data_IF_458404568199
#
_entry.id   IF_458404568199
#
_cell.length_a   1.000
_cell.length_b   1.000
_cell.length_c   1.000
_cell.angle_alpha   90.00
_cell.angle_beta   90.00
_cell.angle_gamma   90.00
#
_symmetry.space_group_name_H-M   'P 1'
#
loop_
_entity.id
_entity.type
_entity.pdbx_description
1 polymer ?
#
# COMPACT_ATOMS: atom_id res chain seq x y z
N UNK A 1 -22.97 25.41 37.99
CA UNK A 1 -21.75 24.51 38.20
C UNK A 1 -22.67 23.18 37.81
N UNK A 2 -23.51 22.34 37.93
CA UNK A 2 -24.36 21.13 36.91
C UNK A 2 -24.23 21.37 35.81
N UNK A 3 -24.97 22.28 34.99
CA UNK A 3 -24.85 22.49 33.74
C UNK A 3 -23.27 22.33 32.90
N UNK A 4 -22.49 22.92 33.48
CA UNK A 4 -20.90 23.11 32.97
C UNK A 4 -19.87 21.54 33.50
N UNK A 5 -20.68 21.03 34.27
CA UNK A 5 -20.12 19.64 34.38
C UNK A 5 -20.63 18.54 33.44
N UNK A 6 -21.96 18.78 33.63
CA UNK A 6 -22.68 17.79 32.15
C UNK A 6 -22.28 17.87 30.98
N UNK A 7 -21.92 19.62 30.53
CA UNK A 7 -21.39 19.79 29.04
C UNK A 7 -19.92 18.78 28.93
N UNK A 8 -19.30 18.87 29.76
CA UNK A 8 -18.27 18.29 29.74
C UNK A 8 -18.11 16.80 30.27
N UNK A 9 -18.86 16.48 30.71
CA UNK A 9 -19.28 14.66 30.31
C UNK A 9 -19.84 14.68 29.13
N UNK A 10 -20.76 15.79 28.13
CA UNK A 10 -21.52 15.02 27.14
C UNK A 10 -20.07 15.01 26.38
N UNK A 11 -19.62 16.13 26.15
CA UNK A 11 -18.13 16.18 25.23
C UNK A 11 -17.43 14.94 25.33
N UNK A 12 -17.18 14.24 27.24
CA UNK A 12 -16.17 13.18 27.06
C UNK A 12 -16.63 12.21 26.62
N UNK A 13 -18.29 11.94 26.60
CA UNK A 13 -18.50 10.56 25.69
C UNK A 13 -18.66 10.32 23.77
N UNK A 14 -18.07 11.96 23.42
CA UNK A 14 -17.98 12.10 21.97
C UNK A 14 -16.86 11.12 21.23
N UNK A 15 -15.92 10.69 21.72
CA UNK A 15 -14.69 10.75 21.77
C UNK A 15 -13.74 9.18 21.76
N UNK A 16 -13.46 8.86 20.41
CA UNK A 16 -12.33 7.57 20.27
C UNK A 16 -13.63 5.88 19.71
N UNK A 17 -14.08 6.29 18.70
CA UNK A 17 -13.84 5.38 18.13
C UNK A 17 -12.82 4.76 17.32
N UNK A 18 -11.86 4.56 17.91
CA UNK A 18 -10.52 3.98 17.15
C UNK A 18 -11.50 2.78 16.02
N UNK A 19 -10.91 3.01 14.71
CA UNK A 19 -10.65 2.24 14.06
C UNK A 19 -9.50 2.07 13.64
N UNK A 20 -9.41 -0.08 13.65
CA UNK A 20 -8.37 -0.59 13.32
C UNK A 20 -8.69 -1.47 12.06
N UNK A 21 -7.53 -0.98 11.40
CA UNK A 21 -7.31 -2.11 9.98
C UNK A 21 -7.57 -3.80 10.46
N UNK A 22 -8.83 -4.03 9.86
CA UNK A 22 -9.46 -5.47 9.62
C UNK A 22 -8.01 -7.11 9.43
N UNK A 23 -6.46 -6.70 8.56
CA UNK A 23 -6.15 -7.03 8.09
C UNK A 23 -4.50 -6.77 8.26
N UNK A 24 -3.31 -7.54 8.35
CA UNK A 24 -1.86 -7.03 8.28
C UNK A 24 -1.60 -7.37 6.80
N UNK A 25 -2.32 -7.84 5.38
CA UNK A 25 -1.77 -8.46 4.54
C UNK A 25 -0.41 -7.66 3.66
N UNK A 26 0.24 -8.20 2.75
CA UNK A 26 1.16 -7.47 2.64
C UNK A 26 0.41 -6.79 1.59
N UNK A 27 1.11 -5.68 1.54
CA UNK A 27 0.74 -5.00 -0.53
C UNK A 27 1.34 -5.49 -1.44
N UNK A 28 0.98 -6.13 -2.77
CA UNK A 28 1.73 -6.40 -4.12
C UNK A 28 1.20 -5.27 -5.18
N UNK A 29 2.69 -4.40 -5.43
CA UNK A 29 1.81 -3.65 -6.66
C UNK A 29 2.73 -4.52 -7.71
N UNK A 30 1.62 -4.26 -8.74
CA UNK A 30 1.63 -5.22 -10.20
C UNK A 30 1.50 -3.96 -11.11
N UNK A 31 2.74 -3.54 -12.04
CA UNK A 31 2.78 -2.88 -12.70
C UNK A 31 1.97 -3.19 -14.09
N UNK A 32 1.23 -2.17 -15.30
CA UNK A 32 0.28 -1.82 -16.26
C UNK A 32 1.18 -2.65 -17.48
N UNK A 33 0.57 -2.08 -18.46
CA UNK A 33 1.46 -1.82 -19.99
C UNK A 33 2.49 -1.11 -20.37
N UNK A 34 3.71 -1.10 -20.42
CA UNK A 34 4.78 -0.84 -20.45
C UNK A 34 5.32 0.16 -19.42
N UNK A 35 5.15 -0.88 -18.28
CA UNK A 35 5.21 -0.63 -16.59
C UNK A 35 6.87 -1.39 -16.97
N UNK A 36 7.52 -1.09 -15.44
CA UNK A 36 8.77 -1.41 -14.96
C UNK A 36 9.20 -1.53 -13.55
N UNK A 37 10.05 -2.48 -13.26
CA UNK A 37 10.18 -2.78 -11.59
C UNK A 37 11.21 -1.94 -11.23
N UNK A 38 11.40 -1.71 -10.04
CA UNK A 38 12.17 -0.84 -9.09
C UNK A 38 13.46 -0.32 -9.91
N UNK A 39 14.47 -1.33 -10.22
CA UNK A 39 16.32 -1.11 -10.82
C UNK A 39 16.11 -0.59 -11.76
N UNK A 40 14.42 -0.38 -12.70
CA UNK A 40 15.04 -0.42 -14.03
C UNK A 40 15.06 0.92 -15.07
N UNK A 41 14.45 2.00 -13.95
CA UNK A 41 14.35 3.17 -14.63
C UNK A 41 15.36 4.14 -14.03
N UNK A 42 16.35 3.45 -12.92
CA UNK A 42 16.83 4.77 -12.56
C UNK A 42 16.03 5.43 -10.75
N UNK A 43 16.20 6.17 -10.70
CA UNK A 43 15.75 7.38 -9.49
C UNK A 43 13.85 6.97 -9.79
N UNK A 44 12.88 7.02 -11.24
CA UNK A 44 12.37 7.13 -11.15
C UNK A 44 11.40 5.91 -11.50
N UNK A 45 10.66 5.59 -10.58
CA UNK A 45 9.31 4.43 -10.20
C UNK A 45 8.59 4.99 -10.59
N UNK A 46 8.00 3.64 -11.44
CA UNK A 46 6.72 3.08 -11.84
C UNK A 46 5.32 3.51 -10.93
N UNK A 47 5.86 3.41 -9.67
CA UNK A 47 4.74 4.44 -8.95
C UNK A 47 5.18 4.58 -7.92
N UNK A 48 4.85 6.04 -8.49
CA UNK A 48 5.44 7.61 -7.67
C UNK A 48 6.13 8.50 -8.60
N UNK A 49 6.54 7.67 -9.72
CA UNK A 49 7.34 8.78 -10.93
C UNK A 49 8.90 9.03 -10.04
N UNK A 50 8.98 10.13 -9.60
CA UNK A 50 10.34 10.87 -8.70
C UNK A 50 10.21 10.44 -7.33
N UNK A 51 8.47 10.04 -6.73
CA UNK A 51 8.50 9.88 -5.15
C UNK A 51 8.50 8.19 -5.34
N UNK A 52 8.80 7.74 -4.24
CA UNK A 52 9.11 6.32 -3.80
C UNK A 52 7.93 5.94 -3.28
N UNK A 53 6.64 5.66 -4.03
CA UNK A 53 5.14 5.02 -3.61
C UNK A 53 5.74 4.06 -2.47
N UNK A 54 6.14 2.53 -2.86
CA UNK A 54 6.30 2.05 -2.12
C UNK A 54 7.23 2.41 -0.38
N UNK A 55 8.37 2.71 -0.98
CA UNK A 55 8.94 3.60 0.20
C UNK A 55 8.04 4.04 1.33
N UNK A 56 7.41 4.81 0.91
CA UNK A 56 6.80 5.76 1.34
C UNK A 56 5.52 4.63 2.16
N UNK A 57 5.19 4.27 1.64
CA UNK A 57 3.58 3.22 2.41
C UNK A 57 4.39 1.94 3.32
N UNK A 58 5.50 1.53 3.25
CA UNK A 58 6.98 1.11 4.20
C UNK A 58 6.86 1.86 5.33
N UNK A 59 7.29 3.22 5.06
CA UNK A 59 7.43 4.34 6.34
C UNK A 59 6.09 4.56 7.37
N UNK A 60 5.36 4.55 6.37
CA UNK A 60 3.75 4.44 7.37
C UNK A 60 3.42 2.53 8.44
N UNK A 61 4.49 1.90 7.57
CA UNK A 61 4.10 0.92 8.60
C UNK A 61 3.36 -0.42 7.83
N UNK A 62 3.17 -0.46 6.97
CA UNK A 62 2.84 -1.16 5.62
C UNK A 62 3.88 -2.29 5.14
N UNK A 63 3.42 -3.90 5.05
CA UNK A 63 4.27 -4.44 4.53
C UNK A 63 4.10 -4.25 2.76
N UNK A 64 4.76 -3.68 1.82
CA UNK A 64 4.99 -3.36 0.50
C UNK A 64 5.83 -3.79 -0.46
N UNK A 65 5.62 -4.69 -1.72
CA UNK A 65 6.50 -4.98 -2.35
C UNK A 65 6.07 -4.46 -3.79
N UNK A 66 6.83 -4.33 -4.96
CA UNK A 66 6.80 -4.13 -6.11
C UNK A 66 7.01 -5.35 -6.91
N UNK A 67 6.12 -6.37 -7.99
CA UNK A 67 6.68 -7.10 -8.68
C UNK A 67 7.05 -6.56 -9.80
N UNK A 68 7.90 -7.27 -11.12
CA UNK A 68 8.20 -6.56 -12.30
C UNK A 68 7.54 -8.04 -13.21
N UNK A 69 6.96 -8.04 -14.25
CA UNK A 69 6.04 -8.40 -14.86
C UNK A 69 6.45 -8.21 -16.60
N UNK A 70 6.76 -8.79 -17.57
CA UNK A 70 6.27 -8.69 -18.82
C UNK A 70 5.60 -7.19 -19.36
N UNK A 71 6.16 -5.98 -19.50
CA UNK A 71 5.49 -4.52 -20.26
C UNK A 71 4.21 -4.93 -21.26
N UNK A 72 4.90 -6.10 -22.05
CA UNK A 72 4.21 -6.21 -23.17
C UNK A 72 3.72 -7.45 -23.48
N UNK A 73 3.48 -8.27 -22.20
CA UNK A 73 3.34 -9.70 -22.67
C UNK A 73 1.77 -9.97 -22.34
N UNK A 74 1.08 -11.25 -22.45
CA UNK A 74 0.03 -11.50 -22.59
C UNK A 74 -0.33 -11.34 -20.67
N UNK A 75 -1.32 -11.39 -20.59
CA UNK A 75 -2.03 -11.41 -18.99
C UNK A 75 -1.95 -13.01 -18.34
N UNK A 76 -2.13 -13.47 -19.08
CA UNK A 76 -1.69 -15.08 -19.00
C UNK A 76 -0.29 -14.99 -18.86
N UNK A 77 1.18 -14.82 -19.26
CA UNK A 77 2.41 -15.12 -18.94
C UNK A 77 2.46 -14.18 -17.77
N UNK A 78 1.89 -12.65 -17.77
CA UNK A 78 1.97 -12.27 -16.69
C UNK A 78 1.67 -12.65 -15.26
N UNK A 79 0.76 -13.12 -14.98
CA UNK A 79 -0.29 -14.09 -14.25
C UNK A 79 1.32 -15.11 -13.99
N UNK A 80 1.26 -15.98 -14.10
CA UNK A 80 2.28 -16.80 -14.11
C UNK A 80 3.66 -16.29 -13.82
N UNK A 81 4.17 -15.14 -14.41
CA UNK A 81 5.57 -14.10 -13.81
C UNK A 81 4.97 -13.88 -12.23
N UNK A 82 3.83 -13.11 -11.74
CA UNK A 82 4.02 -12.40 -10.40
C UNK A 82 3.56 -14.07 -9.37
N UNK A 83 2.86 -15.05 -10.09
CA UNK A 83 3.04 -16.05 -8.82
C UNK A 83 4.05 -16.52 -8.20
N UNK A 84 4.94 -16.84 -9.85
CA UNK A 84 6.73 -17.34 -9.19
C UNK A 84 7.89 -16.26 -8.51
N UNK A 85 7.15 -14.69 -9.09
CA UNK A 85 7.82 -13.60 -8.26
C UNK A 85 7.29 -13.65 -6.23
N UNK A 86 6.07 -14.30 -5.99
CA UNK A 86 5.30 -14.13 -4.88
C UNK A 86 5.68 -15.43 -4.37
N UNK A 87 5.70 -17.03 -4.58
CA UNK A 87 5.90 -18.17 -4.66
C UNK A 87 7.26 -18.18 -4.16
N UNK A 88 8.30 -18.18 -5.19
CA UNK A 88 9.30 -18.25 -5.03
C UNK A 88 9.34 -19.59 -5.76
N UNK A 89 10.24 -19.87 -7.04
CA UNK A 89 10.92 -20.25 -8.21
C UNK A 89 11.52 -20.07 -9.42
#
# INVERSE_FOLDING_TARGET
>A
MNRIINIFLLLSFQIFGFVYAQNKHPIILVHGFMGWGREEMGSYRYWGGKFDLEQYLIDEGYTVFTASVGPVSSNWDRAVELYYQIKGG
#
